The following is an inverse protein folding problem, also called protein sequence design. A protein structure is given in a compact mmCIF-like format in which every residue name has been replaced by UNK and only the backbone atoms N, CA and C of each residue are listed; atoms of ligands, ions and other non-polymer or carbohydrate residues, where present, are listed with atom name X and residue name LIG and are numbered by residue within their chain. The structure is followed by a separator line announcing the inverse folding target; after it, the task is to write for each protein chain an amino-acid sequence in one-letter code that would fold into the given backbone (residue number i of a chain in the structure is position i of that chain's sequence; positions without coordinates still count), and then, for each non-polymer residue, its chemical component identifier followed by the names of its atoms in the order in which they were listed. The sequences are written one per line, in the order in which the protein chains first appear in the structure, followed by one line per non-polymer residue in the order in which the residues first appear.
data_IF_133088616322
#
_entry.id   IF_133088616322
#
_cell.length_a   1.000
_cell.length_b   1.000
_cell.length_c   1.000
_cell.angle_alpha   90.00
_cell.angle_beta   90.00
_cell.angle_gamma   90.00
#
_symmetry.space_group_name_H-M   'P 1'
#
loop_
_entity.id
_entity.type
_entity.pdbx_description
1 polymer ?
#
# COMPACT_ATOMS: atom_id res chain seq x y z
N UNK A 1 -30.43 10.36 -1.69
CA UNK A 1 -29.40 10.10 -1.24
C UNK A 1 -28.47 10.27 -2.51
N UNK A 2 -29.69 9.63 -3.70
CA UNK A 2 -28.34 9.26 -5.14
C UNK A 2 -28.96 10.79 -6.21
N UNK A 3 -29.77 11.43 -5.82
CA UNK A 3 -30.31 13.02 -6.06
C UNK A 3 -29.14 14.02 -6.00
N UNK A 4 -28.37 13.88 -4.55
CA UNK A 4 -27.52 14.94 -4.65
C UNK A 4 -26.24 14.96 -5.22
N UNK A 5 -26.20 13.78 -5.75
CA UNK A 5 -24.48 12.97 -6.57
C UNK A 5 -24.36 14.26 -7.20
N UNK A 6 -25.16 14.12 -8.86
CA UNK A 6 -25.09 15.32 -10.02
C UNK A 6 -24.74 16.78 -9.18
N UNK A 7 -25.92 17.08 -8.63
CA UNK A 7 -25.63 18.73 -8.53
C UNK A 7 -24.28 18.96 -8.02
N UNK A 8 -23.66 18.18 -6.87
CA UNK A 8 -22.31 17.92 -6.29
C UNK A 8 -21.13 17.89 -7.40
N UNK A 9 -21.26 16.72 -8.16
CA UNK A 9 -20.18 16.71 -9.35
C UNK A 9 -20.41 18.14 -10.56
N UNK A 10 -21.61 18.74 -10.48
CA UNK A 10 -21.96 19.81 -11.61
C UNK A 10 -20.85 20.79 -11.11
N UNK A 11 -20.84 21.52 -9.77
CA UNK A 11 -19.85 21.95 -8.59
C UNK A 11 -18.51 21.90 -9.20
N UNK A 12 -18.35 20.41 -9.38
CA UNK A 12 -16.86 20.30 -9.46
C UNK A 12 -16.29 21.24 -11.18
N UNK A 13 -15.92 22.46 -11.14
CA UNK A 13 -15.29 23.14 -12.16
C UNK A 13 -14.06 24.08 -11.84
N UNK A 14 -13.02 24.47 -12.68
CA UNK A 14 -12.21 25.66 -12.58
C UNK A 14 -12.44 26.61 -12.36
N UNK A 15 -13.77 27.26 -13.18
CA UNK A 15 -14.24 28.42 -12.75
C UNK A 15 -15.28 28.26 -11.65
N UNK A 16 -15.58 27.50 -10.75
CA UNK A 16 -16.03 27.58 -9.87
C UNK A 16 -14.96 28.37 -8.23
N UNK A 17 -15.57 28.96 -7.37
CA UNK A 17 -15.14 29.11 -6.13
C UNK A 17 -14.09 28.24 -5.59
N UNK A 18 -12.88 28.29 -5.36
CA UNK A 18 -12.61 27.14 -4.62
C UNK A 18 -12.88 26.18 -3.47
N UNK A 19 -13.46 27.18 -2.47
CA UNK A 19 -13.89 26.74 -1.49
C UNK A 19 -15.42 25.79 -1.84
N UNK A 20 -16.17 26.19 -2.88
CA UNK A 20 -17.31 25.44 -3.15
C UNK A 20 -16.88 24.19 -3.85
N UNK A 21 -16.00 24.34 -4.85
CA UNK A 21 -15.42 22.95 -4.69
C UNK A 21 -14.77 22.18 -3.63
N UNK A 22 -13.97 22.75 -2.76
CA UNK A 22 -13.84 21.89 -1.59
C UNK A 22 -15.21 21.67 -0.69
N UNK A 23 -15.70 22.38 -0.54
CA UNK A 23 -17.27 21.46 0.10
C UNK A 23 -17.54 20.56 -0.40
N UNK A 24 -17.67 20.23 -1.56
CA UNK A 24 -18.29 19.26 -2.97
C UNK A 24 -17.38 18.31 -2.28
N UNK A 25 -15.99 17.94 -2.95
CA UNK A 25 -14.70 17.27 -2.58
C UNK A 25 -15.25 16.59 -1.10
N UNK A 26 -15.83 16.86 -0.33
CA UNK A 26 -15.37 16.72 1.44
C UNK A 26 -17.07 15.97 0.97
N UNK A 27 -18.08 16.23 0.78
CA UNK A 27 -19.57 16.11 0.78
C UNK A 27 -19.55 14.49 0.05
N UNK A 28 -19.29 14.72 -1.45
CA UNK A 28 -18.93 13.64 -2.18
C UNK A 28 -17.87 11.79 -1.68
N UNK A 29 -16.78 12.94 -0.87
CA UNK A 29 -15.44 12.05 0.16
C UNK A 29 -16.78 11.09 1.30
N UNK A 30 -17.71 11.73 2.05
CA UNK A 30 -18.25 11.32 2.72
C UNK A 30 -19.51 10.39 2.26
N UNK A 31 -20.18 10.39 1.01
CA UNK A 31 -21.27 9.98 0.30
C UNK A 31 -20.45 8.33 -0.23
N UNK A 32 -19.11 8.48 -0.85
CA UNK A 32 -18.42 7.37 -1.36
C UNK A 32 -18.52 6.27 -0.61
N UNK A 33 -17.92 6.82 0.93
CA UNK A 33 -17.82 6.02 1.73
C UNK A 33 -18.91 5.21 2.33
N UNK A 34 -20.07 5.06 2.10
CA UNK A 34 -21.70 5.03 2.67
C UNK A 34 -21.93 3.22 2.01
N UNK A 35 -21.88 3.34 0.48
CA UNK A 35 -21.87 2.06 0.06
C UNK A 35 -21.26 1.81 -1.89
N UNK A 36 -21.26 0.89 -2.44
CA UNK A 36 -20.98 0.79 -3.45
C UNK A 36 -21.65 0.93 -4.76
N UNK A 37 -22.89 0.91 -4.31
CA UNK A 37 -23.77 1.73 -4.80
C UNK A 37 -23.74 3.43 -5.39
N UNK A 38 -23.35 3.91 -4.19
CA UNK A 38 -23.25 5.66 -4.44
C UNK A 38 -21.69 5.22 -4.65
N UNK A 39 -20.73 4.93 -4.88
CA UNK A 39 -19.32 5.03 -5.56
C UNK A 39 -20.15 4.78 -7.39
N UNK A 40 -20.73 3.70 -7.44
CA UNK A 40 -21.23 3.77 -8.80
C UNK A 40 -21.83 4.57 -9.52
N UNK A 41 -23.06 5.09 -8.46
CA UNK A 41 -23.47 6.19 -9.06
C UNK A 41 -22.38 7.48 -9.44
N UNK A 42 -21.80 7.87 -8.70
CA UNK A 42 -20.96 8.79 -9.02
C UNK A 42 -20.34 8.81 -9.88
N UNK A 43 -19.71 7.37 -10.42
CA UNK A 43 -18.74 7.15 -11.54
C UNK A 43 -19.52 7.24 -12.45
N UNK A 44 -20.91 7.07 -12.72
CA UNK A 44 -21.67 7.15 -13.71
C UNK A 44 -22.13 9.01 -13.89
N UNK A 45 -22.02 9.53 -13.02
CA UNK A 45 -22.08 11.00 -13.23
C UNK A 45 -20.81 11.79 -13.83
N UNK A 46 -19.98 11.21 -14.35
CA UNK A 46 -18.59 11.10 -15.20
C UNK A 46 -17.78 12.59 -14.31
N UNK A 47 -17.84 12.06 -12.58
CA UNK A 47 -17.38 12.87 -11.16
C UNK A 47 -15.12 12.67 -11.96
N UNK A 48 -15.24 11.55 -12.62
CA UNK A 48 -13.51 11.40 -12.31
C UNK A 48 -12.32 12.09 -13.41
N UNK A 49 -13.11 12.86 -14.17
CA UNK A 49 -12.28 13.63 -14.94
C UNK A 49 -11.97 15.02 -14.13
N UNK A 50 -13.54 15.15 -13.58
CA UNK A 50 -13.43 16.76 -13.15
C UNK A 50 -12.45 16.55 -11.69
N UNK A 51 -12.46 15.30 -11.29
CA UNK A 51 -11.59 15.31 -9.77
C UNK A 51 -9.72 15.20 -10.33
N UNK A 52 -10.00 14.27 -11.43
CA UNK A 52 -8.38 14.10 -11.86
C UNK A 52 -7.87 15.82 -12.07
N UNK A 53 -8.62 16.57 -12.79
CA UNK A 53 -8.00 17.89 -12.96
C UNK A 53 -7.33 18.57 -11.46
N UNK A 54 -8.14 18.19 -10.33
CA UNK A 54 -8.20 18.62 -8.41
C UNK A 54 -6.80 17.88 -8.53
N UNK A 55 -7.00 16.90 -8.94
CA UNK A 55 -5.94 15.79 -8.12
C UNK A 55 -4.36 16.17 -8.78
N UNK A 56 -4.55 15.84 -10.07
CA UNK A 56 -2.67 16.65 -11.14
C UNK A 56 -2.95 18.11 -10.52
N UNK A 57 -3.79 19.01 -10.14
CA UNK A 57 -2.86 20.19 -10.09
C UNK A 57 -2.02 20.80 -8.54
N UNK A 58 -1.10 20.72 -9.10
CA UNK A 58 -0.40 20.90 -7.64
C UNK A 58 -0.63 22.66 -7.46
N UNK A 59 -0.93 23.24 -7.88
CA UNK A 59 -1.57 24.87 -7.42
C UNK A 59 -2.32 24.79 -5.86
N UNK A 60 -3.14 24.22 -6.07
CA UNK A 60 -4.10 23.38 -4.87
C UNK A 60 -4.18 22.48 -4.34
N UNK A 61 -3.16 22.61 -3.03
CA UNK A 61 -2.91 21.26 -2.23
C UNK A 61 -3.67 21.03 -1.65
N UNK A 62 -4.95 22.04 -1.08
CA UNK A 62 -6.10 21.41 -0.29
C UNK A 62 -7.51 20.73 -1.07
N UNK A 63 -6.92 21.09 -2.21
CA UNK A 63 -8.54 20.40 -3.32
C UNK A 63 -7.71 19.08 -3.73
N UNK A 64 -6.59 19.15 -4.31
CA UNK A 64 -5.94 18.27 -4.14
C UNK A 64 -5.80 16.95 -3.15
N UNK A 65 -5.09 17.48 -1.97
CA UNK A 65 -5.71 16.59 -1.02
C UNK A 65 -7.03 15.97 -0.77
N UNK A 66 -8.22 16.71 -0.57
CA UNK A 66 -9.70 16.40 -1.08
C UNK A 66 -9.82 15.09 -1.78
N UNK A 67 -9.31 15.56 -3.50
CA UNK A 67 -9.70 14.87 -4.04
C UNK A 67 -8.92 13.50 -3.95
N UNK A 68 -7.43 13.50 -3.47
CA UNK A 68 -7.11 11.89 -3.28
C UNK A 68 -8.04 11.04 -1.89
N UNK A 69 -8.44 11.69 -0.92
CA UNK A 69 -9.33 11.07 0.06
C UNK A 69 -10.57 10.63 -0.60
N UNK A 70 -11.16 11.61 -1.76
CA UNK A 70 -12.66 10.95 -2.16
C UNK A 70 -11.93 9.71 -2.90
N UNK A 71 -10.84 9.69 -4.13
CA UNK A 71 -10.72 8.95 -5.18
C UNK A 71 -10.07 7.82 -4.45
N UNK A 72 -9.70 7.74 -3.08
CA UNK A 72 -9.14 6.31 -2.11
C UNK A 72 -10.54 5.53 -1.84
N UNK A 73 -11.67 6.53 -1.12
CA UNK A 73 -12.76 5.61 -1.22
C UNK A 73 -13.50 5.17 -2.22
N UNK A 74 -13.44 6.16 -3.72
CA UNK A 74 -13.71 5.09 -4.54
C UNK A 74 -12.86 3.95 -5.06
N UNK A 75 -11.65 3.94 -4.25
CA UNK A 75 -11.04 2.19 -4.57
C UNK A 75 -11.40 1.19 -3.92
N UNK A 76 -12.66 1.25 -3.66
CA UNK A 76 -13.30 0.35 -2.60
C UNK A 76 -14.81 0.22 -3.93
N UNK A 77 -14.09 0.54 -5.27
CA UNK A 77 -15.84 0.10 -6.41
C UNK A 77 -14.63 -0.08 -7.34
N UNK A 78 -14.85 -1.33 -8.02
CA UNK A 78 -14.25 -2.30 -8.84
C UNK A 78 -13.92 -1.59 -10.14
N UNK A 79 -15.09 -1.14 -10.70
CA UNK A 79 -14.88 0.01 -11.56
C UNK A 79 -13.91 0.73 -11.54
N UNK A 80 -13.41 1.74 -10.71
CA UNK A 80 -12.89 2.18 -10.50
C UNK A 80 -11.33 1.60 -10.12
N UNK A 81 -11.62 1.18 -9.47
CA UNK A 81 -9.89 0.47 -8.89
C UNK A 81 -9.50 -0.68 -10.51
N UNK A 82 -9.88 -1.09 -11.37
CA UNK A 82 -9.82 -1.58 -12.81
C UNK A 82 -9.43 -0.18 -13.35
N UNK A 83 -9.95 0.74 -13.39
CA UNK A 83 -9.49 2.20 -14.25
C UNK A 83 -8.13 2.52 -14.03
N UNK A 84 -7.74 2.36 -12.82
CA UNK A 84 -6.24 2.92 -11.86
C UNK A 84 -5.41 1.63 -12.33
N UNK A 85 -5.39 0.57 -12.61
CA UNK A 85 -4.65 -0.88 -12.58
C UNK A 85 -4.27 -0.77 -13.76
N UNK A 86 -5.61 -0.01 -14.66
CA UNK A 86 -5.39 -0.60 -16.22
C UNK A 86 -4.14 0.61 -16.88
N UNK A 87 -3.30 -0.67 -17.55
CA UNK A 87 -1.74 0.18 -18.44
C UNK A 87 -2.53 1.08 -19.29
N UNK A 88 -1.81 2.04 -19.29
CA UNK A 88 -1.61 3.37 -20.36
C UNK A 88 -2.10 4.53 -19.43
N UNK A 89 -3.15 4.58 -18.20
CA UNK A 89 -2.86 5.31 -17.36
C UNK A 89 -1.85 5.93 -16.38
N UNK A 90 -1.95 7.35 -16.26
CA UNK A 90 -0.79 7.64 -14.75
C UNK A 90 -1.56 7.67 -13.14
N UNK A 91 -2.71 7.11 -13.59
CA UNK A 91 -3.51 6.97 -12.24
C UNK A 91 -2.47 6.40 -11.28
N UNK A 92 -1.90 4.70 -11.38
CA UNK A 92 -1.41 4.08 -11.05
C UNK A 92 0.28 4.89 -10.40
N UNK A 93 0.80 5.79 -11.44
CA UNK A 93 1.94 6.49 -10.68
C UNK A 93 2.14 7.34 -9.55
N UNK A 94 0.73 8.21 -9.98
CA UNK A 94 0.17 9.10 -9.31
C UNK A 94 0.01 9.01 -7.61
N UNK A 95 -0.78 7.65 -7.49
CA UNK A 95 -0.26 7.20 -6.18
C UNK A 95 0.45 6.82 -5.68
N UNK A 96 1.74 6.47 -6.47
CA UNK A 96 2.59 5.60 -5.33
C UNK A 96 3.52 6.96 -5.14
N UNK A 97 3.55 8.30 -6.36
CA UNK A 97 4.72 9.44 -6.17
C UNK A 97 3.82 10.60 -5.30
N UNK A 98 2.73 10.26 -4.92
CA UNK A 98 2.40 11.03 -3.96
C UNK A 98 2.15 10.56 -2.56
N UNK A 99 3.04 9.27 -2.41
CA UNK A 99 3.16 8.83 -1.00
C UNK A 99 4.44 9.54 -0.44
N UNK A 100 5.18 10.45 -0.83
CA UNK A 100 6.26 11.30 -0.79
C UNK A 100 6.08 12.62 -1.06
N UNK A 101 5.07 12.55 -1.65
CA UNK A 101 4.84 14.79 -1.83
C UNK A 101 3.82 14.91 -0.73
N UNK A 102 4.29 16.07 -0.10
CA UNK A 102 3.63 17.05 0.24
C UNK A 102 4.65 17.49 1.61
N UNK A 103 4.19 18.97 1.58
CA UNK A 103 4.58 19.86 2.48
C UNK A 103 3.58 20.89 3.45
N UNK A 104 2.37 19.85 3.81
CA UNK A 104 1.32 20.40 4.39
C UNK A 104 1.38 20.13 5.91
N UNK A 105 0.86 20.66 6.70
CA UNK A 105 0.70 20.12 8.41
C UNK A 105 0.30 19.54 9.02
N UNK A 106 -0.60 18.95 7.76
CA UNK A 106 -1.62 18.08 8.16
C UNK A 106 -1.11 16.53 7.44
N UNK A 107 -0.59 16.28 6.75
CA UNK A 107 0.32 15.01 5.67
C UNK A 107 -1.18 14.69 4.75
N UNK A 108 -2.10 14.96 4.54
CA UNK A 108 -3.50 14.63 3.91
C UNK A 108 -3.18 13.61 2.35
N UNK A 109 -2.52 14.60 1.88
CA UNK A 109 -2.17 13.63 0.46
C UNK A 109 -1.39 12.57 0.68
N UNK A 110 -0.31 12.84 1.56
CA UNK A 110 0.39 11.48 1.89
C UNK A 110 -0.09 10.29 2.73
N UNK A 111 -0.92 10.41 3.55
CA UNK A 111 -1.69 9.88 3.85
C UNK A 111 -2.98 8.68 3.52
N UNK A 112 -3.55 9.75 2.30
CA UNK A 112 -4.36 9.23 1.47
C UNK A 112 -4.11 8.53 0.76
N UNK A 113 -2.48 8.82 -0.16
CA UNK A 113 -1.98 7.94 -1.01
C UNK A 113 -1.06 6.71 -0.64
N UNK A 114 -0.35 6.83 0.23
CA UNK A 114 0.28 5.85 1.12
C UNK A 114 -1.03 4.27 1.26
N UNK A 115 -1.98 5.05 2.29
CA UNK A 115 -3.17 3.83 1.91
C UNK A 115 -3.77 3.48 0.85
N UNK A 116 -3.82 4.46 -0.34
CA UNK A 116 -4.28 3.90 -1.79
C UNK A 116 -3.55 2.87 -2.24
N UNK A 117 -1.77 3.21 -2.00
CA UNK A 117 -1.64 2.50 -2.06
C UNK A 117 -0.64 0.84 -1.75
N UNK A 118 -0.92 1.25 -0.32
CA UNK A 118 -1.29 -0.21 0.25
C UNK A 118 -2.28 -1.05 -0.13
N UNK A 119 -3.34 -0.52 -0.80
CA UNK A 119 -4.89 -0.97 -1.38
C UNK A 119 -4.55 -1.37 -2.68
N UNK A 120 -3.74 -0.83 -3.13
CA UNK A 120 -3.80 -1.33 -4.85
C UNK A 120 -2.51 -2.45 -5.10
N UNK A 121 -1.44 -2.50 -4.13
CA UNK A 121 -0.45 -3.67 -4.34
C UNK A 121 -0.68 -5.07 -3.85
N UNK A 122 -2.08 -5.13 -3.76
CA UNK A 122 -2.94 -6.14 -3.29
C UNK A 122 -2.62 -6.64 -4.59
N UNK A 123 -2.88 -6.29 -5.71
CA UNK A 123 -2.70 -6.41 -7.26
C UNK A 123 -1.77 -6.56 -7.43
N UNK A 124 -1.71 -7.85 -8.03
CA UNK A 124 0.33 -8.03 -8.73
C UNK A 124 0.40 -7.41 -9.95
N UNK A 125 -0.77 -6.66 -10.94
CA UNK A 125 -0.27 -5.86 -12.21
C UNK A 125 -0.75 -4.85 -11.53
N UNK A 126 -0.86 -3.70 -10.55
CA UNK A 126 -0.23 -2.85 -9.75
C UNK A 126 1.31 -2.58 -9.70
N UNK A 127 1.67 -3.71 -8.70
CA UNK A 127 3.20 -3.85 -8.64
C UNK A 127 3.78 -4.40 -9.51
N UNK A 128 3.81 -4.40 -10.63
CA UNK A 128 4.71 -4.74 -11.91
C UNK A 128 4.66 -3.51 -12.69
N UNK A 129 3.69 -2.82 -12.60
CA UNK A 129 3.48 -1.57 -13.05
C UNK A 129 4.21 -0.60 -12.01
N UNK A 130 4.50 -0.55 -11.06
CA UNK A 130 4.75 0.49 -10.21
C UNK A 130 6.96 0.42 -10.77
N UNK A 131 7.50 -0.96 -10.69
CA UNK A 131 8.58 -1.57 -11.12
C UNK A 131 9.22 -0.95 -12.50
N UNK A 132 7.85 -1.23 -13.13
CA UNK A 132 8.25 -1.46 -14.83
C UNK A 132 8.07 -0.16 -15.46
N UNK A 133 7.19 0.93 -14.70
CA UNK A 133 6.72 2.18 -15.20
C UNK A 133 7.15 3.55 -14.66
N UNK A 134 8.05 3.46 -12.97
CA UNK A 134 8.77 4.53 -12.84
C UNK A 134 9.85 3.98 -12.61
N UNK A 135 11.45 4.76 -12.69
CA UNK A 135 12.56 4.50 -12.90
C UNK A 135 12.92 4.10 -11.64
N UNK A 136 13.96 3.40 -11.53
CA UNK A 136 14.46 2.97 -9.96
C UNK A 136 15.07 3.79 -9.40
N UNK A 137 15.37 5.03 -10.09
CA UNK A 137 15.82 6.20 -9.19
C UNK A 137 15.04 6.74 -9.00
N UNK A 138 13.53 6.72 -8.61
CA UNK A 138 12.41 7.41 -8.44
C UNK A 138 11.69 6.70 -7.23
N UNK A 139 11.50 5.40 -7.53
CA UNK A 139 11.00 4.05 -6.36
C UNK A 139 11.64 3.72 -5.09
N UNK A 140 12.85 3.74 -5.56
CA UNK A 140 14.11 3.49 -4.53
C UNK A 140 13.62 4.38 -3.52
N UNK A 141 14.54 5.59 -3.50
CA UNK A 141 13.87 7.07 -2.20
C UNK A 141 12.54 6.95 -2.32
N UNK A 142 11.67 6.68 -2.90
CA UNK A 142 9.94 6.65 -2.38
C UNK A 142 9.86 5.31 -1.60
N UNK A 143 10.20 4.50 -1.52
CA UNK A 143 9.93 3.24 -0.76
C UNK A 143 10.96 3.39 0.37
N UNK A 144 11.80 4.05 0.36
CA UNK A 144 12.76 4.37 1.53
C UNK A 144 12.10 5.56 2.51
N UNK A 145 11.36 6.45 1.66
CA UNK A 145 10.86 7.84 2.62
C UNK A 145 9.49 7.11 3.28
N UNK A 146 8.94 6.11 2.61
CA UNK A 146 7.51 5.53 3.25
C UNK A 146 8.46 4.51 4.24
N UNK A 147 9.03 3.70 4.33
CA UNK A 147 9.72 2.72 5.26
C UNK A 147 10.27 3.55 6.56
N UNK A 148 10.51 4.79 6.42
CA UNK A 148 11.09 5.80 6.99
C UNK A 148 10.68 6.78 7.89
N UNK A 149 9.40 6.78 7.51
CA UNK A 149 8.20 8.27 7.71
C UNK A 149 8.64 8.61 9.31
N UNK A 150 8.07 9.40 9.44
CA UNK A 150 8.36 9.99 10.92
C UNK A 150 7.02 9.61 12.04
N UNK A 151 6.15 9.85 11.15
CA UNK A 151 4.47 9.36 10.94
C UNK A 151 4.13 7.82 11.42
N UNK A 152 3.57 7.26 12.70
CA UNK A 152 3.85 6.16 12.42
C UNK A 152 2.90 5.25 11.66
N UNK A 153 2.00 5.72 11.10
CA UNK A 153 0.77 5.54 10.08
C UNK A 153 1.37 5.64 9.03
N UNK A 154 1.81 6.73 8.18
CA UNK A 154 2.73 6.94 6.97
C UNK A 154 3.35 5.51 7.16
N UNK A 155 4.22 5.56 7.92
CA UNK A 155 5.13 4.29 7.94
C UNK A 155 4.30 2.88 7.85
N UNK A 156 3.71 2.88 8.31
CA UNK A 156 2.91 1.34 8.37
C UNK A 156 2.45 1.16 7.29
N UNK A 157 1.79 2.09 6.66
CA UNK A 157 0.71 1.95 5.55
C UNK A 157 1.56 1.87 4.35
N UNK A 158 2.78 2.16 4.33
CA UNK A 158 4.43 2.17 3.70
C UNK A 158 4.77 0.68 3.47
N UNK A 159 4.81 0.59 4.09
CA UNK A 159 5.53 -0.98 4.82
C UNK A 159 4.61 -1.97 3.86
N UNK A 160 3.15 -1.92 4.64
CA UNK A 160 2.20 -2.52 4.16
C UNK A 160 2.05 -2.80 2.43
N UNK A 161 2.55 -1.85 1.99
CA UNK A 161 2.91 -1.48 0.50
C UNK A 161 3.73 -2.22 0.10
N UNK A 162 5.35 -2.19 0.44
CA UNK A 162 6.58 -2.82 0.26
C UNK A 162 6.15 -4.22 0.20
N UNK A 163 5.65 -4.97 1.54
CA UNK A 163 5.43 -6.38 1.73
C UNK A 163 4.20 -7.09 0.80
N UNK A 164 3.68 -6.05 0.34
CA UNK A 164 2.47 -7.01 -0.55
C UNK A 164 3.27 -7.06 -1.58
N UNK A 165 3.75 -5.78 -2.19
CA UNK A 165 4.74 -6.19 -3.40
C UNK A 165 6.25 -6.94 -3.60
N UNK A 166 6.43 -7.85 -2.68
CA UNK A 166 7.17 -9.06 -2.10
C UNK A 166 6.43 -10.27 -2.25
N UNK A 167 5.05 -10.12 -1.54
CA UNK A 167 4.12 -11.16 -1.29
C UNK A 167 3.13 -11.47 -3.02
N UNK A 168 2.93 -10.71 -3.23
CA UNK A 168 1.74 -10.77 -4.48
C UNK A 168 2.50 -10.71 -5.88
N UNK A 169 3.37 -10.07 -5.84
CA UNK A 169 3.73 -9.29 -7.27
C UNK A 169 4.84 -10.20 -7.73
N UNK A 170 5.33 -10.32 -8.79
CA UNK A 170 5.66 -11.47 -9.91
C UNK A 170 7.18 -11.92 -8.77
N UNK A 171 8.25 -12.51 -9.39
CA UNK A 171 9.53 -12.92 -8.45
C UNK A 171 10.45 -11.77 -9.46
N UNK A 172 9.98 -11.22 -10.34
CA UNK A 172 10.81 -9.91 -10.43
C UNK A 172 10.74 -9.06 -9.30
N UNK A 173 9.37 -8.32 -9.33
CA UNK A 173 9.08 -7.62 -8.26
C UNK A 173 9.87 -7.41 -6.89
N UNK A 174 9.76 -8.79 -6.69
CA UNK A 174 10.55 -9.03 -5.30
C UNK A 174 11.96 -8.72 -5.61
N UNK A 175 12.66 -9.42 -6.30
CA UNK A 175 13.77 -9.54 -6.56
C UNK A 175 14.37 -7.98 -6.56
N UNK A 176 14.09 -7.02 -7.56
CA UNK A 176 14.21 -5.92 -7.43
C UNK A 176 14.40 -5.37 -6.25
N UNK A 177 13.17 -5.18 -5.53
CA UNK A 177 13.09 -4.83 -4.22
C UNK A 177 14.48 -5.17 -3.21
N UNK A 178 14.26 -6.54 -3.31
CA UNK A 178 15.37 -6.90 -2.58
C UNK A 178 16.58 -6.77 -2.81
N UNK A 179 17.21 -6.75 -4.02
CA UNK A 179 18.29 -6.21 -4.34
C UNK A 179 19.13 -5.06 -4.07
N UNK A 180 17.56 -3.21 -3.68
CA UNK A 180 18.21 -2.54 -3.68
C UNK A 180 18.54 -2.47 -1.96
N UNK A 181 18.76 -1.31 -1.58
CA UNK A 181 19.21 -0.35 -0.84
C UNK A 181 17.87 -0.87 0.87
N UNK A 182 16.19 -0.66 0.05
CA UNK A 182 15.29 -1.41 1.01
C UNK A 182 15.31 -2.22 1.74
N UNK A 183 15.74 -3.75 1.52
CA UNK A 183 16.37 -4.38 1.87
C UNK A 183 16.64 -4.19 3.44
N UNK A 184 17.59 -3.62 3.49
CA UNK A 184 18.66 -2.84 4.70
C UNK A 184 17.31 -2.08 5.76
N UNK A 185 16.58 -1.73 4.75
CA UNK A 185 16.19 -0.52 5.64
C UNK A 185 14.94 -1.33 6.39
N UNK A 186 14.09 -2.83 5.69
CA UNK A 186 13.29 -3.63 6.71
C UNK A 186 14.03 -3.72 7.56
N UNK A 187 15.61 -4.84 7.43
CA UNK A 187 16.06 -5.14 8.46
C UNK A 187 16.18 -4.72 9.72
N UNK A 188 16.71 -3.30 9.15
CA UNK A 188 17.10 -2.39 10.41
C UNK A 188 15.74 -1.85 11.34
N UNK A 189 14.01 -1.95 10.62
CA UNK A 189 13.25 -1.46 10.69
C UNK A 189 12.85 -2.55 12.09
N UNK A 190 13.37 -4.46 11.41
CA UNK A 190 12.72 -5.48 12.82
C UNK A 190 13.57 -4.78 13.92
N UNK A 191 14.94 -4.75 13.72
CA UNK A 191 15.29 -4.17 14.61
C UNK A 191 14.99 -3.68 15.93
N UNK A 192 14.13 -2.38 15.57
CA UNK A 192 13.83 -1.20 16.36
C UNK A 192 13.74 -1.78 17.63
N UNK A 193 14.31 -0.83 18.89
CA UNK A 193 14.13 -1.21 19.64
C UNK A 193 14.01 0.41 20.94
N UNK A 194 13.78 0.00 22.44
CA UNK A 194 13.73 1.35 23.30
C UNK A 194 12.90 2.29 22.63
N UNK A 195 13.18 3.87 22.66
CA UNK A 195 12.51 4.90 22.08
C UNK A 195 11.81 4.75 20.64
N UNK A 196 12.58 4.13 20.10
CA UNK A 196 12.70 4.28 18.14
C UNK A 196 10.92 3.11 18.35
N UNK A 197 11.05 2.19 18.69
CA UNK A 197 10.27 1.17 18.40
C UNK A 197 8.85 1.70 19.12
N UNK A 198 8.70 2.78 19.93
CA UNK A 198 7.11 2.96 20.45
C UNK A 198 6.29 3.83 19.43
N UNK A 199 5.30 3.21 19.02
CA UNK A 199 4.36 2.92 18.37
C UNK A 199 4.86 2.54 16.84
N UNK A 200 5.84 1.52 17.08
CA UNK A 200 6.00 0.68 15.42
C UNK A 200 5.77 -0.69 15.45
N UNK A 201 5.00 -1.26 16.68
CA UNK A 201 5.17 -2.58 16.40
C UNK A 201 4.23 -2.95 15.26
N UNK A 202 3.27 -2.82 14.65
CA UNK A 202 2.75 -2.88 13.44
C UNK A 202 3.56 -2.71 12.42
N UNK A 203 4.77 -1.60 12.51
CA UNK A 203 5.37 -1.37 11.31
C UNK A 203 6.68 -2.40 11.13
N UNK A 204 6.66 -2.83 12.29
CA UNK A 204 7.71 -4.09 12.76
C UNK A 204 7.22 -5.82 12.12
N UNK A 205 6.09 -5.75 11.92
CA UNK A 205 5.17 -7.19 12.06
C UNK A 205 5.12 -7.14 10.16
N UNK A 206 4.70 -5.48 9.63
CA UNK A 206 4.69 -5.29 8.42
C UNK A 206 6.12 -5.75 7.33
N UNK A 207 7.39 -4.79 8.43
CA UNK A 207 8.74 -5.15 7.88
C UNK A 207 8.70 -6.88 8.26
N UNK A 208 8.42 -7.55 8.85
CA UNK A 208 9.01 -8.72 9.21
C UNK A 208 8.58 -10.10 8.04
N UNK A 209 6.94 -9.69 7.96
CA UNK A 209 6.04 -10.36 6.86
C UNK A 209 6.93 -10.24 5.28
N UNK A 210 6.78 -8.66 5.12
CA UNK A 210 8.32 -8.81 3.91
C UNK A 210 9.15 -9.51 3.64
N UNK A 211 10.27 -10.05 4.87
CA UNK A 211 11.48 -10.41 4.56
C UNK A 211 10.77 -11.81 4.80
N UNK A 212 10.29 -12.28 5.78
CA UNK A 212 9.50 -13.64 5.45
C UNK A 212 9.00 -14.59 4.18
N UNK A 213 8.73 -13.33 3.32
CA UNK A 213 8.13 -13.40 2.00
C UNK A 213 9.37 -13.57 1.26
N UNK A 214 10.11 -12.59 1.09
CA UNK A 214 11.55 -12.77 0.28
C UNK A 214 12.37 -13.87 0.51
N UNK A 215 12.21 -14.26 2.03
CA UNK A 215 13.00 -16.01 2.56
C UNK A 215 12.02 -16.80 1.70
N UNK A 216 10.76 -17.32 2.02
CA UNK A 216 9.93 -17.85 1.03
C UNK A 216 10.31 -18.27 -0.40
N UNK A 217 10.92 -16.94 -0.97
CA UNK A 217 10.88 -16.81 -2.63
C UNK A 217 12.64 -17.20 -2.74
N UNK A 218 13.33 -17.70 -2.33
CA UNK A 218 14.52 -17.64 -1.79
C UNK A 218 15.68 -16.89 -2.30
N UNK A 219 15.00 -15.87 -1.71
CA UNK A 219 15.94 -13.87 -2.30
C UNK A 219 16.77 -14.15 -1.38
N UNK A 220 16.31 -14.65 -0.47
CA UNK A 220 17.19 -14.49 1.11
C UNK A 220 17.60 -15.51 1.94
N UNK A 221 18.97 -15.51 2.70
CA UNK A 221 19.23 -16.83 3.25
C UNK A 221 18.09 -16.50 4.66
N UNK A 222 18.09 -17.89 5.08
CA UNK A 222 17.05 -17.95 6.84
C UNK A 222 17.60 -17.56 7.72
N UNK A 223 17.18 -16.74 8.68
CA UNK A 223 18.38 -16.38 9.65
C UNK A 223 19.11 -17.61 10.52
N UNK A 224 20.16 -17.52 11.54
CA UNK A 224 20.34 -18.08 12.35
C UNK A 224 19.40 -18.95 13.19
N UNK A 225 18.26 -18.12 13.42
CA UNK A 225 17.38 -18.58 14.50
C UNK A 225 15.80 -19.25 13.91
N UNK A 226 16.10 -19.33 12.77
CA UNK A 226 15.14 -19.92 11.82
C UNK A 226 15.73 -20.90 11.93
N UNK A 227 17.02 -21.23 11.35
CA UNK A 227 17.64 -22.38 11.20
C UNK A 227 17.92 -23.19 12.34
N UNK A 228 18.01 -22.38 13.74
CA UNK A 228 17.57 -23.06 14.91
C UNK A 228 16.65 -24.08 14.92
N UNK A 229 15.11 -23.39 14.85
CA UNK A 229 13.86 -23.40 15.16
C UNK A 229 13.44 -24.58 14.37
N UNK A 230 14.31 -24.61 12.68
CA UNK A 230 13.74 -26.03 11.97
C UNK A 230 14.88 -27.18 12.52
N UNK A 231 16.41 -26.88 12.89
CA UNK A 231 16.55 -28.09 13.50
C UNK A 231 16.20 -28.92 14.69
N UNK A 232 15.65 -27.80 15.21
CA UNK A 232 15.02 -28.36 16.62
C UNK A 232 13.40 -29.41 16.25
N UNK A 233 12.70 -28.68 14.97
CA UNK A 233 11.35 -29.00 14.55
C UNK A 233 11.91 -30.27 14.27
N UNK A 234 13.06 -30.56 12.86
CA UNK A 234 13.35 -31.21 12.88
C UNK A 234 13.86 -32.83 13.35
N UNK A 235 14.46 -32.39 14.72
CA UNK A 235 15.19 -33.26 15.81
C UNK A 235 13.49 -33.64 16.45
N UNK A 236 12.53 -32.92 17.03
CA UNK A 236 11.23 -33.36 17.59
C UNK A 236 10.80 -34.29 16.83
N UNK A 237 10.51 -34.05 15.21
CA UNK A 237 9.92 -35.01 14.28
C UNK A 237 11.33 -36.69 14.13
N UNK A 238 12.09 -36.34 14.20
CA UNK A 238 13.04 -37.56 14.27
C UNK A 238 12.76 -38.38 15.10
N UNK A 239 13.06 -38.15 16.09
CA UNK A 239 12.57 -38.34 17.96
C UNK A 239 11.35 -39.47 18.15
N UNK A 240 10.01 -38.71 16.97
CA UNK A 240 8.90 -39.07 16.94
C UNK A 240 8.49 -39.96 16.41
N UNK A 241 9.18 -40.31 14.90
CA UNK A 241 9.70 -41.46 13.97
C UNK A 241 10.15 -42.35 14.87
N UNK A 242 11.54 -42.77 15.50
CA UNK A 242 11.92 -43.44 16.37
C UNK A 242 10.97 -44.05 17.40
N UNK A 243 10.28 -43.29 18.28
CA UNK A 243 9.15 -43.97 19.32
C UNK A 243 7.99 -44.33 18.79
N UNK A 244 7.60 -44.40 17.28
CA UNK A 244 6.49 -45.08 16.91
C UNK A 244 7.33 -46.37 16.24
N UNK A 245 8.32 -46.17 15.21
CA UNK A 245 9.50 -47.22 14.92
C UNK A 245 9.39 -48.43 16.57
N UNK A 246 9.69 -47.96 17.52
CA UNK A 246 10.25 -48.78 18.66
C UNK A 246 8.89 -49.28 19.17
N UNK A 247 7.75 -48.90 19.05
CA UNK A 247 6.47 -49.39 19.17
C UNK A 247 5.92 -50.42 18.52
N UNK A 248 6.31 -50.30 17.39
CA UNK A 248 5.78 -51.45 16.01
C UNK A 248 6.91 -52.70 16.03
N UNK A 249 7.75 -52.32 16.45
CA UNK A 249 9.03 -53.50 16.85
C UNK A 249 8.66 -54.58 17.80
N UNK A 250 7.63 -53.61 19.06
CA UNK A 250 7.53 -54.55 20.57
C UNK A 250 6.12 -55.10 20.28
N UNK A 251 5.26 -54.94 19.11
CA UNK A 251 3.98 -55.40 19.31
C UNK A 251 4.09 -57.12 18.30
N UNK A 252 5.36 -57.23 17.91
CA UNK A 252 5.35 -59.12 17.31
C UNK A 252 6.46 -59.64 18.37
#
# INVERSE_FOLDING_TARGET
MYEVVKPLVELLHPDVDGRANYDSLLTLTNLASISDSVRKRILHERALPKIEEFWFDPSQEELRAAAAEFLLNLLYCEDYYSEVIKQGTDRAKVWALYCDEGDTETDRLRLASTAGFALLTENKQYCERIIKEISSSSWIPLFKEMAMAEKPELQRRGLIGIANMIENGCEKVASEIVASEIFRVLVAITKLEGKAAIGREESRKEAQRALDAAEKLELIAPTDRQLYEQMEKNRNLSNVKEENEEEEENKD
#
